data_IF_510571311435
#
_entry.id   IF_510571311435
#
_cell.length_a   1.000
_cell.length_b   1.000
_cell.length_c   1.000
_cell.angle_alpha   90.00
_cell.angle_beta   90.00
_cell.angle_gamma   90.00
#
_symmetry.space_group_name_H-M   'P 1'
#
loop_
_entity.id
_entity.type
_entity.pdbx_description
1 polymer ?
#
# COMPACT_ATOMS: atom_id res chain seq x y z
N UNK A 1 -10.36 10.30 -14.34
CA UNK A 1 -10.52 9.10 -14.53
C UNK A 1 -9.07 8.04 -15.10
N UNK A 2 -8.74 7.47 -14.66
CA UNK A 2 -7.74 6.63 -15.16
C UNK A 2 -8.31 5.32 -15.85
N UNK A 3 -7.46 5.13 -17.18
CA UNK A 3 -7.32 3.45 -17.61
C UNK A 3 -6.24 2.81 -17.73
N UNK A 4 -6.73 1.82 -16.75
CA UNK A 4 -6.28 0.81 -15.76
C UNK A 4 -6.40 -0.70 -16.32
N UNK A 5 -5.32 -1.88 -16.89
CA UNK A 5 -6.06 -3.14 -17.03
C UNK A 5 -7.36 -2.89 -18.17
N UNK A 6 -7.08 -2.40 -19.06
CA UNK A 6 -8.50 -2.26 -19.87
C UNK A 6 -9.79 -1.58 -19.20
N UNK A 7 -9.80 -1.37 -18.46
CA UNK A 7 -11.33 -0.73 -17.58
C UNK A 7 -10.94 1.04 -17.04
N UNK A 8 -12.27 1.19 -17.35
CA UNK A 8 -11.94 3.22 -16.83
C UNK A 8 -12.05 2.96 -15.57
N UNK A 9 -11.10 3.46 -14.30
CA UNK A 9 -11.04 3.46 -12.85
C UNK A 9 -11.36 5.57 -13.02
N UNK A 10 -12.05 5.45 -11.81
CA UNK A 10 -12.51 6.97 -11.44
C UNK A 10 -11.86 7.19 -9.75
N UNK A 11 -11.41 8.53 -9.86
CA UNK A 11 -11.00 8.71 -8.52
C UNK A 11 -11.86 8.21 -7.45
N UNK A 12 -13.04 7.93 -7.15
CA UNK A 12 -14.19 7.63 -6.32
C UNK A 12 -13.40 5.69 -6.36
N UNK A 13 -13.44 5.54 -6.99
CA UNK A 13 -13.41 4.10 -7.34
C UNK A 13 -12.01 3.54 -5.79
N UNK A 14 -11.23 4.46 -6.64
CA UNK A 14 -9.67 4.31 -6.07
C UNK A 14 -9.77 4.35 -4.37
N UNK A 15 -10.36 5.99 -4.14
CA UNK A 15 -10.37 6.03 -2.46
C UNK A 15 -11.61 5.30 -1.91
N UNK A 16 -12.37 4.79 -2.21
CA UNK A 16 -13.66 3.58 -1.75
C UNK A 16 -12.71 1.99 -1.69
N UNK A 17 -11.90 2.01 -1.86
CA UNK A 17 -11.05 0.97 -2.01
C UNK A 17 -10.90 -0.02 -0.56
N UNK A 18 -11.04 -1.22 -0.57
CA UNK A 18 -11.31 -1.88 0.44
C UNK A 18 -9.90 -1.51 1.68
N UNK A 19 -8.77 -1.70 1.16
CA UNK A 19 -7.23 -1.11 1.49
C UNK A 19 -7.25 0.40 2.41
N UNK A 20 -8.34 1.21 1.88
CA UNK A 20 -8.00 2.30 2.31
C UNK A 20 -8.88 2.43 3.68
N UNK A 21 -9.45 1.56 4.12
CA UNK A 21 -10.71 1.52 5.29
C UNK A 21 -9.90 1.32 6.24
N UNK A 22 -8.89 0.49 6.11
CA UNK A 22 -7.80 0.29 7.08
C UNK A 22 -7.27 0.93 8.32
N UNK A 23 -7.32 0.88 9.28
CA UNK A 23 -7.41 1.84 10.62
C UNK A 23 -5.63 2.19 10.66
N UNK A 24 -4.59 1.56 9.85
CA UNK A 24 -3.10 2.21 9.94
C UNK A 24 -2.85 2.80 9.13
N UNK A 25 -3.75 2.88 8.02
CA UNK A 25 -3.74 4.34 6.78
C UNK A 25 -4.43 5.01 7.67
N UNK A 26 -3.05 6.14 8.36
CA UNK A 26 -3.37 7.17 8.63
C UNK A 26 -2.24 8.15 8.62
N UNK A 27 -2.20 9.53 9.46
CA UNK A 27 -1.50 10.98 9.63
C UNK A 27 -0.23 10.12 9.90
N UNK A 28 1.05 10.31 9.18
CA UNK A 28 2.36 10.53 9.60
C UNK A 28 3.24 8.88 9.63
N UNK A 29 2.11 8.23 9.18
CA UNK A 29 2.33 6.79 8.97
C UNK A 29 3.07 5.94 8.26
N UNK A 30 3.99 5.38 7.83
CA UNK A 30 4.89 4.77 6.82
C UNK A 30 4.58 3.04 6.64
N UNK A 31 3.82 2.90 5.82
CA UNK A 31 3.68 1.77 5.04
C UNK A 31 3.83 0.87 3.77
N UNK A 32 4.67 -0.08 4.24
CA UNK A 32 4.61 -1.10 2.85
C UNK A 32 4.37 -1.86 2.09
N UNK A 33 4.06 -1.70 0.33
CA UNK A 33 3.44 -2.48 0.00
C UNK A 33 4.23 -2.97 -1.31
N UNK A 34 3.82 -4.00 -1.43
CA UNK A 34 4.19 -5.08 -2.46
C UNK A 34 3.25 -6.18 -2.96
N UNK A 35 2.44 -5.59 -4.25
CA UNK A 35 1.46 -6.23 -4.84
C UNK A 35 1.90 -5.68 -6.58
N UNK A 36 1.02 -6.63 -7.12
CA UNK A 36 0.91 -6.55 -8.30
C UNK A 36 -0.56 -6.27 -8.76
N UNK A 37 -1.13 -5.57 -7.69
CA UNK A 37 -2.43 -5.15 -7.86
C UNK A 37 -2.11 -3.63 -8.49
N UNK A 38 -2.38 -3.03 -9.72
CA UNK A 38 -2.44 -1.57 -10.09
C UNK A 38 -3.54 -0.72 -9.52
N UNK A 39 -4.55 -1.45 -8.86
CA UNK A 39 -5.72 -0.35 -8.59
C UNK A 39 -5.52 -0.01 -6.82
N UNK A 40 -5.05 -1.45 -6.47
CA UNK A 40 -4.40 -1.47 -4.75
C UNK A 40 -3.40 -0.79 -4.55
N UNK A 41 -2.37 -0.20 -5.55
CA UNK A 41 -1.25 0.30 -5.37
C UNK A 41 -1.58 1.53 -5.36
N UNK A 42 -2.73 1.78 -6.40
CA UNK A 42 -2.87 3.20 -6.40
C UNK A 42 -3.80 4.26 -5.95
N UNK A 43 -5.14 3.12 -5.07
CA UNK A 43 -5.42 3.38 -4.04
C UNK A 43 -4.50 3.41 -2.66
N UNK A 44 -3.59 3.22 -2.70
CA UNK A 44 -2.88 3.66 -1.32
C UNK A 44 -2.50 4.81 -1.74
N UNK A 45 -1.46 5.08 -3.05
CA UNK A 45 -1.16 6.23 -3.00
C UNK A 45 -1.41 7.71 -2.64
N UNK A 46 -2.98 7.37 -3.36
CA UNK A 46 -4.08 8.66 -3.53
C UNK A 46 -4.05 8.69 -1.89
N UNK A 47 -4.75 8.10 -1.51
CA UNK A 47 -4.65 7.51 0.24
C UNK A 47 -4.08 8.31 1.12
N UNK A 48 -2.70 7.57 0.44
CA UNK A 48 -1.02 7.77 1.76
C UNK A 48 -1.16 9.71 1.37
N UNK A 49 -1.27 10.20 0.61
CA UNK A 49 -0.90 11.09 0.06
C UNK A 49 -1.91 12.17 0.52
N UNK A 50 -3.05 12.48 0.88
CA UNK A 50 -4.28 12.86 1.51
C UNK A 50 -4.00 13.16 2.92
N UNK A 51 -3.42 11.79 3.99
CA UNK A 51 -2.85 11.92 5.02
C UNK A 51 -1.52 12.15 5.85
N UNK A 52 -0.70 12.89 4.46
CA UNK A 52 0.53 13.11 4.67
C UNK A 52 1.27 11.63 5.09
N UNK A 53 1.39 10.57 4.49
CA UNK A 53 1.74 9.05 5.13
C UNK A 53 3.25 9.32 3.88
N UNK A 54 3.65 8.09 4.44
CA UNK A 54 4.92 7.33 3.55
C UNK A 54 4.30 6.35 3.23
N UNK A 55 4.68 5.91 2.13
CA UNK A 55 4.58 4.44 1.08
C UNK A 55 6.08 4.06 0.65
N UNK A 56 6.60 3.04 0.76
CA UNK A 56 7.57 2.00 0.47
C UNK A 56 7.17 1.13 -0.30
N UNK A 57 7.17 1.33 -1.72
CA UNK A 57 7.23 0.29 -3.07
C UNK A 57 8.10 -0.89 -3.07
N UNK A 58 7.55 -2.03 -2.83
CA UNK A 58 8.28 -3.21 -3.32
C UNK A 58 7.46 -3.61 -4.16
N UNK A 59 8.54 -4.35 -5.09
CA UNK A 59 8.60 -5.59 -6.26
C UNK A 59 8.03 -6.61 -5.96
N UNK A 60 6.73 -6.39 -6.75
CA UNK A 60 5.93 -7.72 -6.34
C UNK A 60 6.05 -9.07 -6.75
N UNK A 61 7.68 -9.40 -7.20
CA UNK A 61 7.98 -10.74 -7.25
C UNK A 61 8.81 -10.91 -6.01
N UNK A 62 9.18 -9.91 -5.27
CA UNK A 62 10.02 -9.64 -4.10
C UNK A 62 9.75 -11.27 -3.26
N UNK A 63 10.35 -11.57 -2.80
CA UNK A 63 9.62 -13.24 -1.79
C UNK A 63 9.23 -12.32 -0.45
N UNK A 64 7.88 -12.99 0.27
CA UNK A 64 7.60 -12.41 1.31
C UNK A 64 8.36 -12.04 2.78
N UNK A 65 9.63 -12.99 2.74
CA UNK A 65 10.78 -12.95 4.13
C UNK A 65 11.14 -11.21 3.49
N UNK A 66 12.03 -11.17 2.06
CA UNK A 66 12.71 -10.16 1.55
C UNK A 66 11.78 -8.92 1.72
N UNK A 67 10.22 -8.73 1.11
CA UNK A 67 9.62 -7.80 1.75
C UNK A 67 9.53 -7.01 3.04
N UNK A 68 9.05 -8.16 3.81
CA UNK A 68 9.23 -7.63 5.59
C UNK A 68 10.80 -7.43 5.93
N UNK A 69 11.59 -7.89 5.53
CA UNK A 69 12.89 -7.60 6.03
C UNK A 69 12.98 -5.94 5.08
N UNK A 70 12.78 -5.94 4.46
CA UNK A 70 12.95 -4.00 3.64
C UNK A 70 12.03 -3.13 4.05
N UNK A 71 10.45 -3.75 4.79
CA UNK A 71 9.65 -3.00 4.95
C UNK A 71 10.11 -2.59 6.57
N UNK A 72 10.70 -3.13 7.34
CA UNK A 72 11.12 -3.31 9.11
C UNK A 72 12.68 -2.39 8.74
N UNK A 73 13.50 -2.73 7.89
CA UNK A 73 14.86 -1.59 7.10
C UNK A 73 14.54 -0.04 6.98
N UNK A 74 13.37 -0.06 6.70
CA UNK A 74 12.54 1.37 6.31
C UNK A 74 11.64 1.30 7.53
N UNK A 75 11.68 0.83 9.35
CA UNK A 75 10.70 1.24 10.05
C UNK A 75 9.16 1.65 9.71
N UNK A 76 8.79 0.82 8.59
CA UNK A 76 7.22 0.61 8.15
C UNK A 76 6.93 -0.04 9.32
N UNK A 77 5.32 0.48 9.96
CA UNK A 77 4.37 -0.58 10.63
C UNK A 77 3.81 -1.70 10.29
N UNK A 78 3.67 -1.53 8.79
CA UNK A 78 2.67 -2.54 7.72
C UNK A 78 3.59 -2.85 6.63
N UNK A 79 3.36 -4.17 6.53
CA UNK A 79 3.57 -4.54 5.05
C UNK A 79 2.15 -5.46 4.30
N UNK A 80 1.83 -4.28 2.91
CA UNK A 80 0.92 -5.44 2.58
C UNK A 80 1.36 -5.80 1.77
N UNK A 81 0.85 -7.16 1.37
CA UNK A 81 1.89 -8.52 0.65
C UNK A 81 0.61 -8.79 -0.24
N UNK A 82 0.45 -8.50 -1.53
CA UNK A 82 -0.44 -8.64 -2.01
C UNK A 82 -1.66 -8.36 -1.84
N UNK A 83 -2.69 -9.24 -1.61
CA UNK A 83 -4.02 -8.76 -0.21
C UNK A 83 -3.84 -8.60 1.12
N UNK A 84 -2.65 -9.06 1.44
CA UNK A 84 -2.63 -9.75 3.49
C UNK A 84 -1.96 -8.90 3.60
N UNK A 85 -2.44 -8.41 5.45
CA UNK A 85 -1.91 -7.50 5.52
C UNK A 85 -0.94 -7.73 6.83
N UNK A 86 0.14 -7.42 6.79
CA UNK A 86 1.39 -8.32 7.87
C UNK A 86 1.22 -6.93 9.05
N UNK A 87 1.02 -6.74 9.93
CA UNK A 87 1.49 -5.90 11.04
C UNK A 87 3.65 -6.01 11.49
N UNK A 88 4.35 -4.91 11.32
CA UNK A 88 5.60 -5.45 11.20
C UNK A 88 5.81 -5.03 13.04
N UNK A 89 7.01 -5.27 13.29
CA UNK A 89 7.16 -5.13 14.79
C UNK A 89 7.72 -3.40 14.87
N UNK A 90 7.24 -2.33 15.89
CA UNK A 90 7.56 -1.04 16.07
C UNK A 90 8.87 -1.07 15.77
N UNK A 91 9.40 0.16 15.31
CA UNK A 91 10.94 0.85 14.88
C UNK A 91 11.23 1.22 16.18
#
# INVERSE_FOLDING_TARGET
>A
MLWIEKEWVTEEELTTHELVKQSFITEGKTVAICTSDTKAWLALCLAMRRMNGTILPIHPETPVSGAERLAIQAGCGYLIYQETIIPLPEA
#
